data_IF_639031807366
#
_entry.id   IF_639031807366
#
_cell.length_a   1.000
_cell.length_b   1.000
_cell.length_c   1.000
_cell.angle_alpha   90.00
_cell.angle_beta   90.00
_cell.angle_gamma   90.00
#
_symmetry.space_group_name_H-M   'P 1'
#
loop_
_entity.id
_entity.type
_entity.pdbx_description
1 polymer ?
#
# COMPACT_ATOMS: atom_id res chain seq x y z
N UNK A 1 -8.25 -32.95 -18.28
CA UNK A 1 -8.74 -32.80 -16.72
C UNK A 1 -8.23 -30.83 -16.64
N UNK A 2 -9.37 -29.75 -16.62
CA UNK A 2 -8.74 -28.40 -16.75
C UNK A 2 -7.21 -28.07 -16.00
N UNK A 3 -6.43 -27.15 -16.90
CA UNK A 3 -5.14 -27.00 -16.20
C UNK A 3 -5.36 -25.81 -15.06
N UNK A 4 -5.07 -26.63 -13.93
CA UNK A 4 -5.67 -25.59 -12.63
C UNK A 4 -4.66 -24.65 -12.39
N UNK A 5 -5.06 -23.13 -12.83
CA UNK A 5 -3.70 -21.91 -13.00
C UNK A 5 -4.18 -20.94 -11.67
N UNK A 6 -3.52 -20.76 -11.37
CA UNK A 6 -4.03 -18.96 -10.31
C UNK A 6 -2.87 -17.93 -11.17
N UNK A 7 -3.07 -16.75 -11.78
CA UNK A 7 -2.24 -16.04 -12.33
C UNK A 7 -2.94 -14.15 -11.31
N UNK A 8 -1.80 -14.07 -10.89
CA UNK A 8 -2.14 -12.98 -9.55
C UNK A 8 -0.35 -11.73 -10.49
N UNK A 9 -1.40 -10.33 -10.61
CA UNK A 9 -0.66 -9.11 -10.37
C UNK A 9 -0.29 -8.41 -9.31
N UNK A 10 0.70 -7.98 -8.80
CA UNK A 10 1.06 -7.70 -7.96
C UNK A 10 2.02 -6.22 -7.87
N UNK A 11 2.06 -5.93 -6.81
CA UNK A 11 3.18 -4.56 -7.02
C UNK A 11 4.35 -4.86 -6.52
N UNK A 12 5.47 -4.27 -7.09
CA UNK A 12 6.76 -4.31 -7.30
C UNK A 12 7.61 -5.07 -5.49
N UNK A 13 7.01 -4.48 -4.26
CA UNK A 13 7.28 -5.10 -3.24
C UNK A 13 6.63 -6.00 -2.59
N UNK A 14 5.78 -6.82 -3.61
CA UNK A 14 5.08 -8.16 -3.00
C UNK A 14 6.23 -8.94 -2.51
N UNK A 15 7.57 -9.59 -3.21
CA UNK A 15 8.00 -10.61 -2.65
C UNK A 15 8.45 -10.25 -1.17
N UNK A 16 7.96 -9.10 -0.88
CA UNK A 16 8.87 -8.85 0.83
C UNK A 16 7.64 -8.91 2.18
N UNK A 17 6.59 -9.25 1.23
CA UNK A 17 5.47 -8.97 2.22
C UNK A 17 4.75 -10.17 2.51
N UNK A 18 4.37 -10.45 3.70
CA UNK A 18 3.36 -11.69 4.36
C UNK A 18 2.53 -12.50 3.26
N UNK A 19 2.10 -11.83 2.29
CA UNK A 19 1.35 -12.01 1.31
C UNK A 19 1.79 -13.05 0.16
N UNK A 20 3.46 -12.68 -0.02
CA UNK A 20 4.22 -13.54 -0.87
C UNK A 20 4.62 -14.73 -0.03
N UNK A 21 4.54 -14.72 1.44
CA UNK A 21 4.98 -15.78 2.01
C UNK A 21 3.74 -16.90 1.77
N UNK A 22 2.74 -16.23 2.59
CA UNK A 22 1.30 -17.36 2.76
C UNK A 22 0.91 -17.95 1.15
N UNK A 23 1.38 -17.11 -0.37
CA UNK A 23 1.40 -17.20 -1.28
C UNK A 23 2.35 -18.67 -1.54
N UNK A 24 3.48 -18.58 -1.19
CA UNK A 24 4.35 -19.66 -1.53
C UNK A 24 4.14 -21.10 -0.43
N UNK A 25 3.70 -20.52 0.55
CA UNK A 25 3.31 -22.08 1.72
C UNK A 25 2.06 -22.58 0.57
N UNK A 26 1.06 -21.34 0.33
CA UNK A 26 -0.12 -22.29 -1.03
C UNK A 26 0.60 -23.27 -1.82
N UNK A 27 1.62 -22.82 -2.67
CA UNK A 27 2.14 -23.34 -3.93
C UNK A 27 2.42 -24.87 -3.32
N UNK A 28 3.38 -24.67 -1.97
CA UNK A 28 3.46 -26.11 -1.59
C UNK A 28 2.90 -27.11 -0.99
N UNK A 29 1.60 -26.53 -0.53
CA UNK A 29 0.00 -27.40 -0.41
C UNK A 29 -0.40 -27.85 -1.79
N UNK A 30 -0.57 -27.33 -2.25
CA UNK A 30 -1.46 -26.84 -3.49
C UNK A 30 -0.60 -27.61 -4.72
N UNK A 31 0.33 -27.89 -4.52
CA UNK A 31 1.45 -28.87 -5.87
C UNK A 31 0.40 -29.07 -7.58
N UNK A 32 -0.81 -29.16 -7.55
CA UNK A 32 -1.78 -29.38 -8.61
C UNK A 32 -1.95 -28.00 -8.81
N UNK A 33 -1.95 -27.06 -8.26
CA UNK A 33 -2.28 -25.52 -9.12
C UNK A 33 -1.08 -24.75 -9.52
N UNK A 34 -1.18 -24.91 -10.80
CA UNK A 34 0.24 -23.82 -11.04
C UNK A 34 -0.36 -22.25 -11.27
N UNK A 35 0.76 -22.02 -10.38
CA UNK A 35 0.53 -20.69 -9.60
C UNK A 35 1.95 -19.91 -10.11
N UNK A 36 1.15 -18.46 -10.96
CA UNK A 36 2.49 -17.56 -11.77
C UNK A 36 2.05 -16.27 -10.74
N UNK A 37 2.99 -15.52 -10.96
CA UNK A 37 2.61 -13.82 -10.56
C UNK A 37 3.86 -12.99 -11.54
N UNK A 38 3.26 -12.05 -11.88
CA UNK A 38 3.81 -10.78 -12.17
C UNK A 38 4.19 -9.11 -11.35
N UNK A 39 4.93 -8.57 -11.64
CA UNK A 39 4.77 -7.37 -10.82
C UNK A 39 4.81 -6.42 -11.80
N UNK A 40 3.57 -5.00 -11.37
CA UNK A 40 3.42 -4.12 -11.93
C UNK A 40 2.87 -2.62 -11.33
N UNK A 41 3.85 -1.60 -11.65
CA UNK A 41 3.87 -0.64 -10.63
C UNK A 41 2.27 0.20 -10.95
N UNK A 42 1.16 -0.04 -11.73
CA UNK A 42 0.15 0.97 -12.11
C UNK A 42 -1.11 -0.01 -12.76
N UNK A 43 -2.19 -0.15 -13.17
CA UNK A 43 -3.13 -0.27 -13.69
C UNK A 43 -3.96 -1.43 -12.88
N UNK A 44 -3.31 -2.04 -11.54
CA UNK A 44 -3.65 -3.46 -11.07
C UNK A 44 -5.25 -3.69 -11.21
N UNK A 45 -5.83 -2.93 -10.70
CA UNK A 45 -7.52 -2.58 -10.42
C UNK A 45 -7.98 -3.04 -12.02
N UNK A 46 -7.55 -1.89 -13.32
CA UNK A 46 -7.98 -2.26 -14.70
C UNK A 46 -7.73 -3.93 -15.18
N UNK A 47 -6.79 -3.95 -14.63
CA UNK A 47 -6.39 -5.69 -14.83
C UNK A 47 -7.20 -7.01 -14.70
N UNK A 48 -7.53 -5.92 -13.12
CA UNK A 48 -8.60 -7.64 -12.09
C UNK A 48 -9.49 -7.07 -12.80
N UNK A 49 -10.60 -6.04 -13.70
CA UNK A 49 -11.76 -5.96 -14.65
C UNK A 49 -12.04 -6.55 -15.69
N UNK A 50 -10.90 -6.58 -16.53
CA UNK A 50 -11.06 -6.92 -17.50
C UNK A 50 -10.19 -8.03 -17.84
N UNK A 51 -10.15 -9.02 -16.34
CA UNK A 51 -9.61 -9.96 -16.48
C UNK A 51 -8.59 -10.89 -17.00
N UNK A 52 -7.56 -9.51 -17.01
CA UNK A 52 -5.72 -10.14 -18.00
C UNK A 52 -5.49 -11.21 -16.26
N UNK A 53 -5.48 -10.83 -14.65
CA UNK A 53 -5.20 -11.69 -14.03
C UNK A 53 -6.71 -12.21 -13.11
N UNK A 54 -6.49 -13.21 -12.20
CA UNK A 54 -7.43 -14.11 -11.62
C UNK A 54 -7.54 -13.34 -10.09
N UNK A 55 -6.61 -12.81 -9.46
CA UNK A 55 -6.15 -11.60 -8.25
C UNK A 55 -5.30 -10.82 -8.85
N UNK A 56 -5.18 -9.79 -7.86
CA UNK A 56 -4.36 -8.63 -7.47
C UNK A 56 -4.08 -8.86 -6.07
N UNK A 57 -2.51 -8.29 -5.66
CA UNK A 57 -1.88 -8.10 -4.72
C UNK A 57 -1.73 -6.37 -4.90
N UNK A 58 -2.13 -6.04 -3.25
CA UNK A 58 -1.52 -4.10 -3.73
C UNK A 58 -1.89 -3.67 -1.90
N UNK A 59 -1.38 -2.88 -1.95
CA UNK A 59 -1.71 -1.88 -0.50
C UNK A 59 -2.78 -1.17 -0.84
N UNK A 60 -3.34 -0.17 0.21
CA UNK A 60 -4.67 0.59 0.31
C UNK A 60 -6.06 -0.03 -0.27
N UNK A 61 -6.32 -1.69 0.67
CA UNK A 61 -7.34 -2.45 0.51
C UNK A 61 -8.48 -2.44 1.16
N UNK A 62 -8.04 -1.01 2.45
CA UNK A 62 -9.22 -1.19 3.31
C UNK A 62 -10.26 -0.66 3.35
N UNK A 63 -11.85 -1.03 2.85
CA UNK A 63 -13.06 -1.40 2.63
C UNK A 63 -13.32 -1.46 1.01
N UNK A 64 -12.49 -2.24 0.48
CA UNK A 64 -12.60 -2.93 -0.68
C UNK A 64 -13.25 -4.03 -0.57
N UNK A 65 -14.88 -4.15 -1.49
CA UNK A 65 -15.21 -5.53 -1.36
C UNK A 65 -14.58 -6.46 -1.86
N UNK A 66 -14.87 -8.16 -1.63
CA UNK A 66 -13.82 -8.64 -2.02
C UNK A 66 -12.31 -8.63 -1.83
N UNK A 67 -11.89 -7.97 -0.78
CA UNK A 67 -10.50 -7.86 -0.88
C UNK A 67 -10.00 -8.19 0.79
N UNK A 68 -9.48 -9.50 0.54
CA UNK A 68 -8.46 -10.26 2.08
C UNK A 68 -7.43 -9.63 2.57
N UNK A 69 -7.20 -9.24 3.65
CA UNK A 69 -6.24 -8.24 4.15
C UNK A 69 -5.47 -9.14 4.93
N UNK A 70 -4.16 -9.43 4.31
CA UNK A 70 -3.22 -10.38 5.06
C UNK A 70 -2.26 -9.36 5.90
N UNK A 71 -2.24 -8.39 5.99
CA UNK A 71 -1.40 -7.58 6.33
C UNK A 71 -2.08 -5.59 7.05
N UNK A 72 -1.25 -5.40 7.90
CA UNK A 72 -1.15 -4.38 8.03
C UNK A 72 0.36 -3.03 8.60
N UNK A 73 0.19 -2.26 7.93
CA UNK A 73 1.61 -1.42 8.31
C UNK A 73 1.05 0.06 8.91
N UNK A 74 2.45 0.74 9.09
CA UNK A 74 2.02 2.27 9.41
C UNK A 74 1.75 2.68 8.09
N UNK A 75 1.68 3.92 7.83
CA UNK A 75 2.41 4.58 7.32
C UNK A 75 3.40 5.98 7.96
N UNK A 76 4.12 5.98 7.19
CA UNK A 76 5.26 7.15 7.69
C UNK A 76 5.47 8.59 7.12
N UNK A 77 5.57 9.33 7.69
CA UNK A 77 5.68 10.41 6.73
C UNK A 77 7.24 11.21 6.65
N UNK A 78 7.32 11.20 5.46
CA UNK A 78 8.74 11.83 4.85
C UNK A 78 9.09 13.28 4.40
N UNK A 79 9.25 14.13 5.47
CA UNK A 79 9.65 15.41 5.49
C UNK A 79 11.10 16.10 5.55
N UNK A 80 11.06 17.26 4.73
CA UNK A 80 12.23 18.19 4.18
C UNK A 80 12.93 18.82 5.65
N UNK A 81 14.20 18.56 6.10
CA UNK A 81 15.11 18.88 6.40
C UNK A 81 13.87 20.18 7.67
N UNK A 82 14.02 21.36 6.65
CA UNK A 82 13.84 22.86 7.06
C UNK A 82 12.20 22.59 7.56
N UNK A 83 11.34 22.11 7.37
CA UNK A 83 9.72 21.65 7.60
C UNK A 83 9.98 21.14 8.68
N UNK A 84 10.95 19.90 9.05
CA UNK A 84 11.69 19.48 10.49
C UNK A 84 11.77 20.63 11.59
N UNK A 85 12.28 21.43 11.04
CA UNK A 85 13.23 22.73 12.10
C UNK A 85 11.51 23.30 12.19
N UNK A 86 11.06 23.81 11.17
CA UNK A 86 9.91 24.66 11.38
C UNK A 86 8.45 24.34 12.19
N UNK A 87 8.71 23.27 12.12
CA UNK A 87 7.77 22.13 13.15
C UNK A 87 8.17 21.96 14.50
N UNK A 88 9.41 21.92 14.90
CA UNK A 88 9.86 21.98 16.31
C UNK A 88 10.13 20.73 16.48
N UNK A 89 10.14 19.79 15.29
CA UNK A 89 10.16 18.34 15.48
C UNK A 89 11.71 17.74 15.56
N UNK A 90 12.61 18.27 15.90
CA UNK A 90 14.25 18.25 16.03
C UNK A 90 14.53 16.83 17.01
N UNK A 91 13.56 16.69 18.03
CA UNK A 91 13.85 15.44 18.83
C UNK A 91 12.43 14.96 19.04
N UNK A 92 11.51 14.71 18.18
CA UNK A 92 10.22 14.14 17.95
C UNK A 92 10.68 13.24 17.10
N UNK A 93 9.68 11.67 17.27
CA UNK A 93 9.76 10.86 16.67
C UNK A 93 8.10 10.77 15.43
N UNK A 94 7.68 11.45 15.90
CA UNK A 94 6.11 11.60 15.17
C UNK A 94 5.69 12.84 14.64
N UNK A 95 4.81 12.97 13.85
CA UNK A 95 4.30 14.29 13.23
C UNK A 95 2.89 14.27 13.46
N UNK A 96 2.36 15.38 14.04
CA UNK A 96 0.86 14.71 14.36
C UNK A 96 0.50 15.47 12.69
N UNK A 97 -0.99 14.62 12.71
CA UNK A 97 -2.25 15.02 11.33
C UNK A 97 -2.21 16.55 11.41
N UNK A 98 -2.53 17.11 12.59
CA UNK A 98 -3.22 18.63 12.17
C UNK A 98 -1.82 19.67 12.06
N UNK A 99 -0.32 19.17 12.21
CA UNK A 99 0.71 19.99 11.51
C UNK A 99 0.91 19.39 10.46
N UNK A 100 0.76 18.57 9.81
CA UNK A 100 0.42 17.89 7.92
C UNK A 100 -0.49 18.60 7.34
N UNK A 101 -1.84 18.76 8.35
CA UNK A 101 -3.20 19.48 7.44
C UNK A 101 -2.36 21.03 7.12
N UNK A 102 -1.26 21.68 7.49
CA UNK A 102 -1.22 22.83 7.45
C UNK A 102 0.02 23.08 6.23
N UNK A 103 0.49 21.93 5.63
CA UNK A 103 1.54 21.70 5.06
C UNK A 103 0.79 20.96 3.31
N UNK A 104 2.17 21.70 2.68
CA UNK A 104 1.51 20.72 1.10
C UNK A 104 1.89 19.61 1.19
N UNK A 105 1.72 18.45 0.91
CA UNK A 105 1.69 16.95 0.32
C UNK A 105 1.67 16.70 -0.97
N UNK A 106 2.65 15.84 -0.81
CA UNK A 106 2.66 15.24 -2.55
C UNK A 106 2.45 13.77 -2.04
N UNK A 107 1.22 13.70 -2.64
CA UNK A 107 0.27 12.26 -2.38
C UNK A 107 0.18 11.52 -4.10
N UNK A 108 -0.21 10.21 -3.90
CA UNK A 108 -1.24 9.76 -5.28
C UNK A 108 -1.94 10.49 -5.53
N UNK A 109 -2.58 10.47 -6.95
CA UNK A 109 -3.48 10.73 -7.39
C UNK A 109 -4.43 9.89 -6.93
N UNK A 110 -6.06 10.73 -6.80
CA UNK A 110 -7.45 10.29 -6.45
C UNK A 110 -7.72 9.25 -6.90
N UNK A 111 -7.49 8.61 -7.79
CA UNK A 111 -7.81 7.24 -8.35
C UNK A 111 -6.90 5.95 -7.68
N UNK A 112 -5.49 6.28 -7.05
CA UNK A 112 -4.89 5.40 -6.47
C UNK A 112 -5.34 4.86 -5.04
N UNK A 113 -5.27 3.64 -5.24
CA UNK A 113 -5.90 2.50 -3.61
C UNK A 113 -5.30 3.20 -2.10
N UNK A 114 -4.01 3.68 -2.46
CA UNK A 114 -3.07 4.19 -1.12
C UNK A 114 -3.58 5.67 -0.83
N UNK A 115 -4.36 6.32 -1.87
CA UNK A 115 -4.63 7.93 -1.99
C UNK A 115 -6.71 7.86 -1.36
N UNK A 116 -6.96 6.99 -1.56
CA UNK A 116 -8.23 6.45 -1.55
C UNK A 116 -8.11 6.38 -0.03
N UNK A 117 -7.50 5.06 0.46
CA UNK A 117 -7.41 4.85 2.13
C UNK A 117 -7.08 6.15 3.31
N UNK A 118 -5.91 6.80 2.50
CA UNK A 118 -5.18 8.14 3.49
C UNK A 118 -6.65 9.33 3.01
N UNK A 119 -6.99 9.43 2.86
CA UNK A 119 -8.60 10.55 2.46
C UNK A 119 -9.20 9.91 3.58
N UNK A 120 -9.51 8.65 3.58
CA UNK A 120 -10.63 7.94 4.27
C UNK A 120 -9.61 7.83 6.31
N UNK A 121 -8.66 7.50 6.24
CA UNK A 121 -7.74 8.03 7.38
C UNK A 121 -8.06 9.31 8.05
N UNK A 122 -7.50 10.06 6.86
CA UNK A 122 -7.94 11.59 7.42
C UNK A 122 -8.79 12.23 8.06
N UNK A 123 -10.24 11.63 6.84
CA UNK A 123 -11.65 11.74 7.86
C UNK A 123 -11.46 11.69 8.89
N UNK A 124 -11.49 9.77 9.30
CA UNK A 124 -11.89 9.13 10.52
C UNK A 124 -11.42 9.87 11.82
N UNK A 125 -9.80 9.99 11.36
CA UNK A 125 -9.36 11.30 12.56
C UNK A 125 -9.95 12.68 12.07
N UNK A 126 -10.75 13.28 12.20
CA UNK A 126 -11.06 14.49 11.60
C UNK A 126 -10.20 15.63 11.24
N UNK A 127 -9.38 15.07 10.90
CA UNK A 127 -8.45 16.22 10.12
C UNK A 127 -8.76 16.03 9.04
N UNK A 128 -8.89 17.55 8.17
CA UNK A 128 -9.09 18.54 6.70
C UNK A 128 -7.83 17.69 6.24
N UNK A 129 -8.31 16.77 5.11
CA UNK A 129 -7.10 16.99 3.44
C UNK A 129 -6.11 17.62 3.70
N UNK A 130 -5.10 18.33 3.56
CA UNK A 130 -4.34 19.77 3.33
C UNK A 130 -4.03 19.69 1.63
N UNK A 131 -3.30 20.77 1.51
CA UNK A 131 -3.19 21.23 -0.27
C UNK A 131 -2.59 20.09 -0.73
N UNK A 132 -2.70 19.25 -1.83
CA UNK A 132 -2.23 17.84 -2.31
C UNK A 132 -1.81 17.86 -3.74
N UNK A 133 -0.49 18.11 -4.26
CA UNK A 133 0.18 18.00 -5.77
C UNK A 133 0.13 16.68 -5.60
N UNK A 134 -0.42 15.92 -6.49
CA UNK A 134 -0.72 14.39 -6.80
C UNK A 134 0.69 14.26 -7.47
N UNK A 135 1.23 13.11 -7.48
CA UNK A 135 2.48 12.28 -7.78
C UNK A 135 2.12 10.95 -7.55
N UNK A 136 2.30 9.64 -8.91
CA UNK A 136 2.00 8.47 -8.53
C UNK A 136 3.32 7.51 -8.12
N UNK A 137 4.31 7.85 -8.54
CA UNK A 137 5.90 7.38 -8.27
C UNK A 137 6.43 7.95 -6.94
N UNK A 138 6.59 6.73 -6.27
CA UNK A 138 7.37 7.36 -4.68
C UNK A 138 8.47 7.79 -4.90
N UNK A 139 9.40 7.32 -6.03
CA UNK A 139 10.58 7.81 -5.81
C UNK A 139 10.38 9.35 -6.34
N UNK A 140 10.26 9.95 -7.01
CA UNK A 140 9.70 11.48 -7.59
C UNK A 140 8.84 12.18 -6.51
N UNK A 141 7.85 11.52 -5.58
CA UNK A 141 7.66 12.79 -4.49
C UNK A 141 8.99 12.33 -3.19
N UNK A 142 9.78 11.74 -3.40
CA UNK A 142 10.88 11.57 -2.25
C UNK A 142 11.62 12.75 -3.05
N UNK A 143 12.37 12.63 -4.27
CA UNK A 143 13.02 13.77 -4.81
C UNK A 143 12.77 15.00 -4.69
N UNK A 144 10.78 15.26 -4.50
CA UNK A 144 10.69 16.46 -4.35
C UNK A 144 10.59 17.09 -3.11
N UNK A 145 10.62 15.85 -2.33
CA UNK A 145 10.62 16.19 -0.82
C UNK A 145 11.91 16.78 -0.32
N UNK A 146 12.66 15.99 -1.00
CA UNK A 146 14.87 16.55 -1.00
C UNK A 146 15.01 17.54 -0.99
N UNK A 147 14.22 18.39 -2.23
CA UNK A 147 14.07 19.41 -2.76
C UNK A 147 13.00 20.70 -2.56
N UNK A 148 12.64 20.00 -1.12
CA UNK A 148 11.74 20.94 0.13
C UNK A 148 10.60 21.45 -0.87
N UNK A 149 10.30 20.99 -1.78
CA UNK A 149 8.17 20.96 -2.32
C UNK A 149 7.16 20.45 -1.57
N UNK A 150 7.44 20.00 -0.10
CA UNK A 150 6.60 19.60 0.28
C UNK A 150 6.91 18.38 1.66
N UNK A 151 5.69 17.67 1.97
CA UNK A 151 5.98 16.53 2.37
C UNK A 151 5.32 15.50 2.02
N UNK A 152 5.89 14.21 1.68
CA UNK A 152 4.55 12.88 1.84
C UNK A 152 4.60 11.43 3.21
N UNK A 153 3.22 10.79 1.85
CA UNK A 153 3.11 9.78 3.32
C UNK A 153 3.39 8.35 2.37
N UNK A 154 3.43 7.36 3.07
CA UNK A 154 3.75 6.24 2.33
C UNK A 154 4.03 5.07 3.47
N UNK A 155 3.17 3.89 2.84
CA UNK A 155 3.37 2.61 3.62
C UNK A 155 4.83 2.32 3.89
N UNK A 156 4.99 1.72 5.32
CA UNK A 156 6.41 1.59 5.93
C UNK A 156 7.28 0.89 4.66
N UNK A 157 7.08 -0.34 4.42
CA UNK A 157 7.34 -1.27 3.32
C UNK A 157 7.85 -0.98 2.29
N UNK A 158 7.05 -0.01 1.71
CA UNK A 158 7.12 0.87 0.39
C UNK A 158 8.37 1.98 -0.06
N UNK A 159 8.93 2.34 1.59
CA UNK A 159 10.05 3.24 1.43
C UNK A 159 11.12 2.54 1.55
N UNK A 160 12.51 3.14 0.85
CA UNK A 160 14.07 2.89 0.76
C UNK A 160 14.11 2.85 1.87
N UNK A 161 15.26 1.60 1.97
CA UNK A 161 16.32 1.67 3.03
C UNK A 161 16.92 3.08 3.85
N UNK A 162 17.60 3.65 2.53
CA UNK A 162 17.96 5.11 2.82
C UNK A 162 17.39 5.59 2.32
N UNK A 163 16.70 7.06 2.97
CA UNK A 163 16.38 8.28 2.52
C UNK A 163 17.04 9.15 1.24
N UNK A 164 16.93 10.01 0.47
CA UNK A 164 17.26 11.09 -0.29
C UNK A 164 17.68 11.81 0.73
N UNK A 165 19.48 12.21 0.65
CA UNK A 165 19.52 13.68 1.51
C UNK A 165 18.85 14.91 1.75
N UNK A 166 18.42 15.25 3.52
CA UNK A 166 17.82 16.37 3.32
C UNK A 166 16.10 15.74 4.10
N UNK A 167 16.34 14.57 3.82
CA UNK A 167 14.51 14.16 4.30
C UNK A 167 14.79 13.04 5.64
N UNK A 168 13.78 13.35 6.67
CA UNK A 168 14.06 12.68 7.51
C UNK A 168 12.40 11.72 7.69
N UNK A 169 12.26 10.85 8.34
CA UNK A 169 10.98 9.55 8.81
C UNK A 169 10.82 10.10 9.99
N UNK A 170 9.30 9.78 9.97
CA UNK A 170 8.52 10.30 11.30
C UNK A 170 7.58 9.15 11.07
N UNK A 171 6.56 8.77 12.69
CA UNK A 171 5.43 7.91 12.99
C UNK A 171 4.80 9.03 12.84
N UNK A 172 2.88 8.86 12.53
CA UNK A 172 2.36 9.57 12.56
C UNK A 172 1.49 9.48 13.90
N UNK A 173 0.74 10.25 14.41
CA UNK A 173 0.03 10.40 15.58
C UNK A 173 -1.26 11.48 15.57
N UNK A 174 -2.16 10.67 15.48
CA UNK A 174 -2.51 9.22 15.84
C UNK A 174 -2.09 8.43 14.60
N UNK A 175 -1.72 7.04 14.72
CA UNK A 175 -1.36 6.29 13.82
C UNK A 175 -1.99 6.17 12.76
N UNK A 176 -1.86 5.73 11.51
CA UNK A 176 -2.47 5.40 10.33
C UNK A 176 -2.35 4.34 9.70
N UNK A 177 -2.62 3.65 9.67
CA UNK A 177 -2.31 2.05 8.59
C UNK A 177 -2.74 2.02 7.04
N UNK A 178 -1.90 1.17 6.29
CA UNK A 178 -1.74 1.08 5.33
C UNK A 178 -2.39 -0.97 5.73
N UNK A 179 -2.94 -0.97 4.11
CA UNK A 179 -4.06 -2.56 4.20
C UNK A 179 -3.33 -3.36 3.31
N UNK A 180 -2.35 -4.17 3.27
CA UNK A 180 -2.45 -5.39 1.95
C UNK A 180 -2.71 -6.58 2.26
N UNK A 181 -3.24 -6.79 0.80
CA UNK A 181 -3.97 -8.22 0.78
C UNK A 181 -3.91 -8.61 -0.87
N UNK A 182 -4.71 -9.51 -0.63
CA UNK A 182 -5.58 -9.92 -1.61
C UNK A 182 -7.23 -9.41 -2.26
N UNK A 183 -7.00 -8.46 -3.60
CA UNK A 183 -8.30 -8.73 -4.26
C UNK A 183 -8.73 -9.50 -5.24
N UNK A 184 -10.19 -10.17 -4.98
CA UNK A 184 -10.82 -10.90 -6.08
C UNK A 184 -11.58 -10.03 -7.03
N UNK A 185 -12.03 -10.42 -8.04
CA UNK A 185 -13.50 -10.15 -9.09
C UNK A 185 -14.88 -10.65 -8.41
N UNK A 186 -15.53 -9.77 -8.70
CA UNK A 186 -16.72 -10.32 -7.79
C UNK A 186 -17.22 -11.96 -8.36
N UNK A 187 -16.62 -11.88 -9.46
CA UNK A 187 -16.73 -13.90 -9.89
C UNK A 187 -15.64 -14.44 -9.56
N UNK A 188 -14.73 -14.31 -9.10
CA UNK A 188 -13.41 -15.44 -8.83
C UNK A 188 -13.60 -16.78 -9.71
N UNK A 189 -12.67 -17.53 -10.38
CA UNK A 189 -12.32 -18.68 -10.87
C UNK A 189 -12.16 -19.52 -9.86
N UNK A 190 -12.13 -20.77 -9.81
CA UNK A 190 -12.06 -21.90 -9.34
C UNK A 190 -11.05 -21.78 -8.62
N UNK A 191 -10.05 -22.08 -9.37
CA UNK A 191 -8.48 -21.73 -8.51
C UNK A 191 -8.86 -20.30 -7.63
N UNK A 192 -9.42 -19.19 -7.75
CA UNK A 192 -9.00 -18.38 -6.90
C UNK A 192 -9.46 -18.37 -5.79
N UNK A 193 -10.79 -19.05 -6.13
CA UNK A 193 -11.63 -19.31 -4.85
C UNK A 193 -11.40 -20.59 -3.61
N UNK A 194 -10.04 -21.75 -4.52
CA UNK A 194 -9.87 -22.71 -3.42
C UNK A 194 -8.33 -21.73 -3.00
N UNK A 195 -7.56 -20.80 -3.31
CA UNK A 195 -6.65 -19.88 -2.66
C UNK A 195 -7.67 -18.95 -1.51
N UNK A 196 -8.65 -18.23 -2.13
CA UNK A 196 -8.82 -17.32 -1.07
C UNK A 196 -9.83 -18.27 0.15
N UNK A 197 -10.29 -19.22 0.35
CA UNK A 197 -10.69 -20.25 1.17
C UNK A 197 -9.90 -20.41 2.07
N UNK A 198 -8.56 -21.20 1.50
CA UNK A 198 -7.58 -21.56 2.26
C UNK A 198 -6.50 -20.02 3.14
N UNK A 199 -6.63 -18.88 2.18
CA UNK A 199 -6.23 -17.64 2.83
C UNK A 199 -7.01 -17.42 3.94
N UNK A 200 -8.14 -17.59 3.81
CA UNK A 200 -9.39 -17.08 5.25
C UNK A 200 -8.84 -18.20 6.05
N UNK A 201 -8.56 -19.81 6.40
CA UNK A 201 -8.42 -20.25 7.42
C UNK A 201 -7.26 -20.01 7.86
N UNK A 202 -6.26 -19.37 7.08
CA UNK A 202 -4.54 -19.31 7.58
C UNK A 202 -4.80 -18.11 8.38
N UNK A 203 -5.86 -17.14 8.26
CA UNK A 203 -6.13 -15.79 8.61
C UNK A 203 -7.21 -16.00 10.10
N UNK A 204 -7.27 -16.91 10.50
CA UNK A 204 -8.39 -17.05 11.86
C UNK A 204 -7.41 -18.19 12.77
N UNK A 205 -6.40 -18.31 12.36
CA UNK A 205 -5.63 -18.56 13.67
C UNK A 205 -4.47 -17.33 14.27
#
# INVERSE_FOLDING_TARGET
MADKRLFILAQPDFPKTKGFQLLTRFMQEHREIKVSFATRTAHLAAALATGECDLIFAAGLTNQAHALITDQEPYLAVLPTPLVSQLGLSMATTVSLDQLAEQDLLLPSQGHPLRRELDANFKMAGTPLPSVEEEDALDLRLTKVAQFLGATLAPQSSLPTELPAGCQLFGLSPALLSSQGFLAPAQPSETARVFLEWLQEQSGQ
#
